data_IF_684191284825
#
_entry.id   IF_684191284825
#
_cell.length_a   1.000
_cell.length_b   1.000
_cell.length_c   1.000
_cell.angle_alpha   90.00
_cell.angle_beta   90.00
_cell.angle_gamma   90.00
#
_symmetry.space_group_name_H-M   'P 1'
#
loop_
_entity.id
_entity.type
_entity.pdbx_description
1 polymer ?
#
# COMPACT_ATOMS: atom_id res chain seq x y z
N UNK A 1 12.53 24.51 24.06
CA UNK A 1 12.83 24.58 22.58
C UNK A 1 12.83 26.38 22.53
N UNK A 2 13.91 26.53 22.14
CA UNK A 2 14.66 27.90 22.23
C UNK A 2 14.13 28.59 20.87
N UNK A 3 13.81 30.30 20.46
CA UNK A 3 13.43 30.59 19.80
C UNK A 3 14.05 30.19 18.43
N UNK A 4 15.38 30.23 18.33
CA UNK A 4 16.35 29.84 17.17
C UNK A 4 15.61 28.35 16.81
N UNK A 5 15.65 27.37 17.81
CA UNK A 5 15.24 26.24 17.40
C UNK A 5 13.46 25.99 16.75
N UNK A 6 13.04 27.10 16.80
CA UNK A 6 11.52 27.10 16.16
C UNK A 6 11.37 28.05 14.80
N UNK A 7 12.39 28.52 14.53
CA UNK A 7 13.40 29.37 13.19
C UNK A 7 13.91 28.64 12.43
N UNK A 8 15.10 27.76 12.66
CA UNK A 8 15.61 26.67 11.92
C UNK A 8 14.23 25.87 11.87
N UNK A 9 14.17 25.30 12.33
CA UNK A 9 12.62 23.84 12.29
C UNK A 9 11.73 24.30 11.33
N UNK A 10 10.84 26.09 10.83
CA UNK A 10 10.22 26.05 10.13
C UNK A 10 10.98 26.69 8.82
N UNK A 11 12.64 27.10 8.86
CA UNK A 11 12.72 27.62 7.49
C UNK A 11 13.28 26.04 6.89
N UNK A 12 13.77 24.88 7.20
CA UNK A 12 13.68 23.89 6.86
C UNK A 12 12.70 23.59 6.30
N UNK A 13 11.86 23.80 6.79
CA UNK A 13 10.34 22.61 6.78
C UNK A 13 9.64 23.97 5.17
N UNK A 14 9.64 25.63 5.38
CA UNK A 14 9.51 25.63 4.11
C UNK A 14 10.04 25.39 3.14
N UNK A 15 11.61 25.42 2.89
CA UNK A 15 12.61 24.62 2.16
C UNK A 15 12.22 23.67 1.34
N UNK A 16 11.66 22.74 2.23
CA UNK A 16 11.04 20.94 2.34
C UNK A 16 9.84 21.55 0.96
N UNK A 17 8.89 22.30 1.53
CA UNK A 17 8.01 22.35 0.78
C UNK A 17 8.23 22.75 -0.89
N UNK A 18 9.15 24.53 -0.60
CA UNK A 18 9.82 24.65 -2.02
C UNK A 18 9.76 24.22 -2.86
N UNK A 19 10.55 22.89 -2.58
CA UNK A 19 11.22 22.12 -3.62
C UNK A 19 11.07 20.75 -3.50
N UNK A 20 9.27 20.65 -3.11
CA UNK A 20 8.93 19.22 -2.77
C UNK A 20 8.79 18.35 -4.00
N UNK A 21 8.68 18.55 -5.31
CA UNK A 21 8.35 18.01 -6.54
C UNK A 21 10.01 17.39 -6.88
N UNK A 22 11.13 17.46 -6.77
CA UNK A 22 12.67 17.31 -6.87
C UNK A 22 12.59 17.14 -5.81
N UNK A 23 12.73 16.70 -4.72
CA UNK A 23 12.59 16.07 -3.44
C UNK A 23 12.21 15.18 -3.22
N UNK A 24 10.64 14.82 -3.84
CA UNK A 24 10.32 13.56 -3.19
C UNK A 24 10.16 12.37 -4.54
N UNK A 25 10.99 13.31 -5.52
CA UNK A 25 11.09 12.58 -6.63
C UNK A 25 12.51 11.63 -6.46
N UNK A 26 13.68 12.47 -6.02
CA UNK A 26 14.42 11.68 -4.99
C UNK A 26 14.63 10.83 -3.75
N UNK A 27 14.21 10.85 -3.17
CA UNK A 27 12.96 10.31 -2.44
C UNK A 27 12.34 8.67 -2.99
N UNK A 28 11.67 9.13 -3.26
CA UNK A 28 10.95 7.73 -4.07
C UNK A 28 12.06 7.02 -4.30
N UNK A 29 13.29 7.56 -5.19
CA UNK A 29 14.64 6.18 -5.69
C UNK A 29 14.91 6.05 -4.82
N UNK A 30 15.18 6.62 -3.74
CA UNK A 30 16.15 5.88 -2.69
C UNK A 30 15.09 5.03 -1.75
N UNK A 31 13.55 5.26 -1.84
CA UNK A 31 12.56 4.15 -1.09
C UNK A 31 12.46 2.73 -2.42
N UNK A 32 13.16 2.82 -3.37
CA UNK A 32 12.87 1.54 -4.49
C UNK A 32 14.46 0.57 -3.98
N UNK A 33 15.67 1.53 -3.83
CA UNK A 33 16.57 0.98 -3.75
C UNK A 33 16.94 0.15 -2.64
N UNK A 34 16.18 1.23 -1.61
CA UNK A 34 16.09 0.46 -0.01
C UNK A 34 15.25 -0.93 -0.04
N UNK A 35 13.93 -1.11 -0.80
CA UNK A 35 13.40 -1.85 -1.02
C UNK A 35 13.67 -2.97 -1.73
N UNK A 36 14.79 -2.72 -2.88
CA UNK A 36 15.52 -4.00 -3.53
C UNK A 36 16.61 -4.76 -2.58
N UNK A 37 17.24 -3.25 -1.81
CA UNK A 37 18.30 -4.29 -0.73
C UNK A 37 17.97 -4.60 0.00
N UNK A 38 16.72 -4.63 0.83
CA UNK A 38 16.35 -4.82 2.04
C UNK A 38 14.55 -5.43 2.20
N UNK A 39 14.48 -6.16 0.98
CA UNK A 39 13.38 -6.87 0.93
C UNK A 39 12.02 -5.94 1.26
N UNK A 40 10.80 -6.71 1.62
CA UNK A 40 9.17 -6.32 2.39
C UNK A 40 9.43 -7.00 3.50
N UNK A 41 9.12 -6.40 5.00
CA UNK A 41 8.71 -6.54 5.44
C UNK A 41 8.13 -7.91 5.92
N UNK A 42 6.72 -7.99 5.17
CA UNK A 42 6.25 -9.06 5.34
C UNK A 42 6.16 -10.43 4.34
N UNK A 43 6.91 -9.99 3.60
CA UNK A 43 8.01 -10.98 2.64
C UNK A 43 9.17 -12.04 3.57
N UNK A 44 9.60 -11.48 4.66
CA UNK A 44 10.67 -11.88 5.39
C UNK A 44 10.97 -12.49 6.25
N UNK A 45 11.08 -13.78 6.40
CA UNK A 45 11.42 -14.36 8.15
C UNK A 45 12.76 -13.69 9.02
N UNK A 46 13.38 -13.47 8.46
CA UNK A 46 14.46 -12.35 9.66
C UNK A 46 13.83 -11.01 8.99
N UNK A 47 13.11 -10.05 9.10
CA UNK A 47 13.04 -9.02 8.99
C UNK A 47 14.25 -7.48 9.85
N UNK A 48 14.30 -6.69 8.97
CA UNK A 48 15.21 -5.49 9.63
C UNK A 48 13.52 -4.78 10.17
N UNK A 49 13.27 -4.55 10.74
CA UNK A 49 12.11 -4.06 11.72
C UNK A 49 11.86 -2.45 11.34
N UNK A 50 12.92 -1.88 10.74
CA UNK A 50 13.63 -0.27 10.12
C UNK A 50 13.55 -0.16 9.15
N UNK A 51 14.45 -0.93 8.12
CA UNK A 51 15.04 -0.11 7.33
C UNK A 51 14.04 -1.65 5.70
N UNK A 52 13.71 -2.47 6.28
CA UNK A 52 12.69 -3.41 4.86
C UNK A 52 11.24 -2.42 4.91
N UNK A 53 11.17 -2.85 3.45
CA UNK A 53 10.10 -1.47 3.12
C UNK A 53 8.59 -2.35 3.56
N UNK A 54 7.94 -1.11 3.99
CA UNK A 54 6.80 -1.42 4.99
C UNK A 54 6.84 -1.75 6.43
N UNK A 55 9.21 -1.71 6.93
CA UNK A 55 9.11 -0.82 8.12
C UNK A 55 9.05 0.54 8.93
N UNK A 56 9.58 1.35 9.98
CA UNK A 56 9.57 2.27 10.53
C UNK A 56 10.32 3.20 9.89
N UNK A 57 11.07 3.02 8.49
CA UNK A 57 11.74 3.77 8.21
C UNK A 57 10.49 4.70 6.76
N UNK A 58 10.04 3.76 6.39
CA UNK A 58 8.22 4.33 5.57
C UNK A 58 7.65 5.44 6.10
N UNK A 59 7.52 4.75 7.49
CA UNK A 59 6.42 5.92 8.05
C UNK A 59 6.52 7.05 8.56
N UNK A 60 8.15 7.39 8.64
CA UNK A 60 9.22 8.11 8.65
C UNK A 60 9.18 9.67 7.17
N UNK A 61 8.88 8.64 6.36
CA UNK A 61 9.36 8.74 4.74
C UNK A 61 7.91 9.23 4.53
N UNK A 62 6.86 8.71 5.20
CA UNK A 62 5.17 9.25 4.35
C UNK A 62 5.12 10.27 5.35
N UNK A 63 5.29 10.33 6.82
CA UNK A 63 5.33 12.22 7.44
C UNK A 63 5.90 13.24 6.33
N UNK A 64 7.52 12.70 5.82
CA UNK A 64 8.14 13.93 4.97
C UNK A 64 6.90 14.29 3.89
N UNK A 65 6.68 12.91 3.27
CA UNK A 65 5.54 13.27 2.50
C UNK A 65 4.46 14.58 3.03
N UNK A 66 3.82 13.89 3.68
CA UNK A 66 2.57 14.72 4.62
C UNK A 66 2.77 15.90 4.69
N UNK A 67 4.50 16.16 4.92
CA UNK A 67 4.39 17.50 5.19
C UNK A 67 4.68 18.54 3.97
N UNK A 68 4.67 18.01 3.08
CA UNK A 68 4.89 18.80 1.59
C UNK A 68 3.73 19.39 1.47
N UNK A 69 2.75 19.16 2.21
CA UNK A 69 1.12 19.34 2.60
C UNK A 69 0.34 18.92 0.63
N UNK A 70 1.22 18.11 0.28
CA UNK A 70 0.65 18.07 -1.70
C UNK A 70 -0.30 16.67 -1.33
N UNK A 71 0.05 15.94 -0.32
CA UNK A 71 -0.83 14.67 -0.29
C UNK A 71 -0.72 14.46 1.18
N UNK A 72 -2.11 13.73 1.20
CA UNK A 72 -2.71 13.61 2.67
C UNK A 72 -2.33 11.94 3.15
N UNK A 73 -2.08 11.52 4.23
CA UNK A 73 -1.76 10.19 4.75
C UNK A 73 -2.52 9.33 5.31
N UNK A 74 -2.55 8.18 5.71
CA UNK A 74 -3.81 7.68 6.56
C UNK A 74 -2.92 7.41 7.82
N UNK A 75 -2.51 8.87 8.65
CA UNK A 75 -1.86 8.94 10.37
C UNK A 75 -2.11 7.50 10.70
N UNK A 76 -3.62 8.04 11.47
CA UNK A 76 -4.08 6.83 12.38
C UNK A 76 -4.26 5.36 12.13
N UNK A 77 -4.34 4.78 10.89
CA UNK A 77 -4.10 3.68 10.88
C UNK A 77 -2.30 3.44 10.68
N UNK A 78 -1.56 4.47 9.69
CA UNK A 78 0.09 4.18 10.39
C UNK A 78 0.59 3.99 11.16
N UNK A 79 0.19 5.25 12.49
CA UNK A 79 0.58 5.35 13.96
C UNK A 79 0.26 3.99 14.17
N UNK A 80 -0.89 3.19 13.91
CA UNK A 80 -1.39 2.36 14.67
C UNK A 80 -0.51 0.72 14.53
N UNK A 81 -0.43 1.09 13.09
CA UNK A 81 0.65 -0.51 12.60
C UNK A 81 1.83 -0.23 12.86
N UNK A 82 2.76 1.15 12.83
CA UNK A 82 3.48 1.19 13.19
C UNK A 82 4.25 1.31 14.63
N UNK A 83 3.50 1.34 15.57
CA UNK A 83 3.27 1.11 17.31
C UNK A 83 3.32 -0.66 17.36
N UNK A 84 3.00 -1.22 16.84
CA UNK A 84 2.59 -2.78 16.79
C UNK A 84 4.81 -2.93 16.41
N UNK A 85 5.33 -2.47 15.27
CA UNK A 85 6.63 -2.89 14.72
C UNK A 85 7.43 -1.92 16.00
N UNK A 86 7.04 -0.94 16.53
CA UNK A 86 7.64 -0.49 17.94
C UNK A 86 7.44 -1.35 19.38
N UNK A 87 6.99 -2.03 19.42
CA UNK A 87 6.69 -2.56 20.45
C UNK A 87 7.44 -4.29 20.44
N UNK A 88 7.56 -4.66 18.96
CA UNK A 88 8.63 -6.06 19.01
C UNK A 88 10.03 -5.00 18.65
N UNK A 89 10.36 -4.04 18.46
CA UNK A 89 12.12 -3.93 18.57
C UNK A 89 12.27 -3.55 19.50
N UNK A 90 11.08 -2.76 20.79
CA UNK A 90 11.49 -2.38 22.02
C UNK A 90 11.99 -3.84 22.48
N UNK A 91 10.69 -5.07 22.66
CA UNK A 91 10.99 -6.37 23.07
C UNK A 91 12.56 -7.09 22.49
N UNK A 92 12.65 -6.94 21.43
CA UNK A 92 14.08 -6.79 20.69
C UNK A 92 15.53 -6.83 21.52
N UNK A 93 15.39 -5.11 21.79
CA UNK A 93 16.10 -4.65 22.62
C UNK A 93 16.01 -5.16 24.20
N UNK A 94 14.98 -5.23 24.60
CA UNK A 94 15.32 -5.97 25.60
C UNK A 94 15.81 -6.96 26.20
N UNK A 95 15.12 -7.76 25.36
CA UNK A 95 16.45 -9.74 25.02
C UNK A 95 17.22 -9.63 24.31
N UNK A 96 17.72 -8.51 24.07
CA UNK A 96 19.15 -8.65 23.42
C UNK A 96 20.07 -7.87 23.99
N UNK A 97 19.53 -6.63 25.13
CA UNK A 97 20.54 -5.99 25.95
C UNK A 97 21.11 -5.19 25.20
N UNK A 98 20.71 -4.88 23.92
CA UNK A 98 21.29 -3.75 23.25
C UNK A 98 20.97 -3.18 22.13
N UNK A 99 20.94 -2.57 21.30
CA UNK A 99 19.71 -1.80 20.17
C UNK A 99 20.21 -2.79 18.76
N UNK A 100 18.84 -3.54 18.48
CA UNK A 100 19.02 -4.26 17.14
C UNK A 100 17.73 -3.88 16.46
N UNK A 101 17.57 -3.72 15.07
CA UNK A 101 16.92 -3.31 14.39
C UNK A 101 16.14 -5.12 13.93
N UNK A 102 17.15 -6.11 13.61
CA UNK A 102 17.02 -6.98 13.11
C UNK A 102 16.34 -8.44 13.75
N UNK A 103 14.87 -8.97 13.46
CA UNK A 103 14.34 -10.22 14.28
C UNK A 103 14.92 -10.92 13.40
N UNK A 104 16.11 -11.66 14.37
CA UNK A 104 16.55 -12.85 13.36
C UNK A 104 15.97 -14.17 14.55
N UNK A 105 15.87 -15.53 13.76
CA UNK A 105 14.96 -16.72 13.85
C UNK A 105 15.36 -17.10 15.54
N UNK A 106 16.20 -16.76 16.06
CA UNK A 106 16.79 -17.64 17.60
C UNK A 106 16.50 -16.58 18.64
N UNK A 107 15.65 -15.27 18.10
CA UNK A 107 15.46 -14.15 19.47
C UNK A 107 13.73 -14.04 19.11
N UNK A 108 12.46 -14.63 17.88
CA UNK A 108 11.78 -14.53 17.72
C UNK A 108 10.80 -15.32 18.93
N UNK A 109 11.29 -16.54 19.54
CA UNK A 109 11.05 -17.14 20.58
C UNK A 109 10.43 -16.56 21.92
N UNK A 110 11.78 -15.84 22.30
CA UNK A 110 11.79 -14.86 23.13
C UNK A 110 11.13 -13.76 23.51
N UNK A 111 11.37 -13.00 21.98
CA UNK A 111 10.76 -11.72 21.74
C UNK A 111 9.40 -12.11 21.83
N UNK A 112 8.50 -12.86 21.42
CA UNK A 112 7.07 -13.55 21.43
C UNK A 112 6.35 -13.83 22.75
N UNK A 113 7.57 -14.25 23.45
CA UNK A 113 7.19 -14.51 24.85
C UNK A 113 7.11 -13.59 25.91
N UNK A 114 8.14 -12.25 25.61
CA UNK A 114 8.21 -11.29 26.55
C UNK A 114 6.83 -10.37 25.90
N UNK A 115 6.62 -10.66 24.40
CA UNK A 115 5.24 -9.93 24.24
C UNK A 115 3.64 -10.55 24.39
N UNK A 116 4.13 -11.57 25.52
CA UNK A 116 2.62 -12.58 25.96
C UNK A 116 1.71 -13.20 24.62
N UNK A 117 2.95 -13.64 23.60
CA UNK A 117 2.29 -13.92 22.62
C UNK A 117 2.36 -15.57 22.54
N UNK A 118 1.59 -16.44 21.89
CA UNK A 118 1.51 -17.81 21.36
C UNK A 118 3.06 -18.98 21.02
N UNK A 119 3.54 -17.87 20.03
CA UNK A 119 4.56 -18.42 19.70
C UNK A 119 5.25 -17.56 18.56
N UNK A 120 6.62 -17.54 18.34
CA UNK A 120 6.84 -17.10 17.04
C UNK A 120 6.26 -17.17 15.67
N UNK A 121 5.71 -17.91 15.56
CA UNK A 121 4.86 -17.66 14.15
C UNK A 121 3.56 -16.60 14.64
N UNK A 122 3.27 -16.69 15.63
CA UNK A 122 2.47 -15.79 15.95
C UNK A 122 2.81 -14.02 16.01
N UNK A 123 4.41 -13.77 16.16
CA UNK A 123 4.99 -12.80 16.48
C UNK A 123 5.17 -12.39 14.61
N UNK A 124 5.61 -13.40 13.90
CA UNK A 124 6.14 -13.12 12.78
C UNK A 124 5.02 -12.79 11.94
N UNK A 125 3.72 -13.80 11.97
CA UNK A 125 2.56 -12.98 11.30
C UNK A 125 1.79 -11.56 11.72
N UNK A 126 1.79 -11.61 13.21
CA UNK A 126 1.78 -10.16 13.16
C UNK A 126 2.76 -8.96 12.85
N UNK A 127 3.53 -8.89 12.80
CA UNK A 127 4.77 -7.59 12.04
C UNK A 127 4.76 -8.43 10.51
N UNK A 128 4.06 -9.22 9.90
CA UNK A 128 4.27 -9.21 8.26
C UNK A 128 2.99 -8.12 8.43
N UNK A 129 1.77 -8.95 8.79
CA UNK A 129 0.41 -8.01 8.64
C UNK A 129 0.89 -6.35 8.75
N UNK A 130 1.47 -6.30 10.07
CA UNK A 130 1.86 -4.86 9.90
C UNK A 130 2.58 -3.83 8.95
N UNK A 131 3.35 -4.78 8.39
CA UNK A 131 4.12 -4.24 7.23
C UNK A 131 3.77 -4.88 6.12
N UNK A 132 2.66 -4.94 5.73
CA UNK A 132 1.71 -5.54 4.57
C UNK A 132 0.75 -4.02 4.79
N UNK A 133 0.88 -3.21 5.40
CA UNK A 133 -0.62 -2.47 5.40
C UNK A 133 0.34 -1.13 5.79
N UNK A 134 1.32 -1.03 5.99
CA UNK A 134 2.61 0.33 5.47
C UNK A 134 2.91 0.06 4.40
N UNK A 135 3.03 -0.87 3.81
CA UNK A 135 3.97 -1.20 2.32
C UNK A 135 2.72 -0.65 1.35
N UNK A 136 1.43 -1.31 1.48
CA UNK A 136 0.43 -1.08 0.84
C UNK A 136 0.00 1.01 1.02
N UNK A 137 0.01 1.24 1.66
CA UNK A 137 -0.36 2.67 1.80
C UNK A 137 0.56 3.46 0.80
N UNK A 138 1.96 3.05 1.59
CA UNK A 138 2.91 3.60 0.87
C UNK A 138 3.68 3.39 -1.07
N UNK A 139 2.64 2.53 -1.55
CA UNK A 139 2.66 1.71 -2.68
C UNK A 139 1.45 3.39 -3.55
N UNK A 140 0.36 3.22 -2.67
CA UNK A 140 -0.71 3.85 -3.01
C UNK A 140 -0.17 5.61 -2.76
N UNK A 141 0.30 5.96 -1.93
CA UNK A 141 1.02 7.55 -1.45
C UNK A 141 2.04 7.77 -3.03
N UNK A 142 3.00 6.94 -2.93
CA UNK A 142 3.68 7.03 -3.72
C UNK A 142 3.70 6.91 -5.34
N UNK A 143 2.59 6.32 -5.77
CA UNK A 143 1.79 6.56 -7.25
C UNK A 143 1.18 7.68 -7.15
N UNK A 144 0.13 8.46 -5.80
CA UNK A 144 -0.16 9.78 -6.05
C UNK A 144 1.06 10.73 -6.29
N UNK A 145 2.11 10.33 -5.87
CA UNK A 145 3.10 11.68 -5.75
C UNK A 145 3.26 11.14 -7.11
N UNK A 146 4.14 10.25 -7.61
CA UNK A 146 4.49 10.34 -9.23
C UNK A 146 2.77 10.68 -10.20
N UNK A 147 1.86 10.97 -10.03
CA UNK A 147 1.07 11.10 -10.49
C UNK A 147 1.01 12.90 -10.70
N UNK A 148 0.80 13.62 -9.70
CA UNK A 148 0.98 14.73 -8.82
C UNK A 148 2.41 15.57 -10.01
N UNK A 149 3.69 14.87 -10.01
CA UNK A 149 4.71 14.98 -10.33
C UNK A 149 4.79 15.50 -11.85
N UNK A 150 4.28 14.09 -12.54
CA UNK A 150 3.99 14.22 -13.72
C UNK A 150 2.78 15.20 -14.43
N UNK A 151 2.14 15.41 -13.74
CA UNK A 151 1.02 16.46 -14.36
C UNK A 151 1.27 18.01 -13.80
N UNK A 152 2.18 18.41 -12.81
CA UNK A 152 3.34 19.77 -13.14
C UNK A 152 3.99 19.73 -14.16
N UNK A 153 4.56 18.70 -14.60
CA UNK A 153 5.19 18.74 -15.75
C UNK A 153 4.38 19.69 -17.42
N UNK A 154 3.50 18.48 -17.28
CA UNK A 154 2.32 18.36 -18.50
C UNK A 154 0.95 19.49 -18.25
N UNK A 155 0.93 20.46 -17.11
CA UNK A 155 0.08 21.61 -17.01
C UNK A 155 0.07 22.62 -17.56
N UNK A 156 0.91 23.09 -18.19
CA UNK A 156 1.68 23.89 -19.23
C UNK A 156 1.26 23.96 -20.21
N UNK A 157 0.04 22.64 -20.69
CA UNK A 157 -0.59 22.54 -21.81
C UNK A 157 -2.31 22.52 -22.51
N UNK A 158 -2.93 21.63 -21.55
CA UNK A 158 -4.32 21.68 -21.42
C UNK A 158 -4.98 21.54 -20.42
N UNK A 159 -5.82 22.46 -19.98
CA UNK A 159 -7.29 22.19 -19.47
C UNK A 159 -7.95 21.87 -19.91
N UNK A 160 -8.58 20.40 -20.23
CA UNK A 160 -9.20 19.10 -20.58
C UNK A 160 -9.47 18.12 -19.79
N UNK A 161 -10.86 18.24 -19.76
CA UNK A 161 -11.60 17.08 -18.83
C UNK A 161 -11.29 15.93 -17.98
N UNK A 162 -11.35 16.48 -17.02
CA UNK A 162 -10.82 15.51 -15.50
C UNK A 162 -11.27 13.94 -15.81
N UNK A 163 -12.14 13.77 -17.09
CA UNK A 163 -12.31 12.17 -16.18
C UNK A 163 -12.71 11.40 -18.14
N UNK A 164 -12.00 10.28 -18.41
CA UNK A 164 -11.79 9.98 -19.35
C UNK A 164 -12.52 8.12 -19.52
N UNK A 165 -13.54 7.91 -20.00
CA UNK A 165 -14.14 6.03 -19.99
C UNK A 165 -12.91 5.51 -20.27
N UNK A 166 -12.64 4.28 -19.59
CA UNK A 166 -12.20 3.09 -19.42
C UNK A 166 -12.95 1.84 -20.11
N UNK A 167 -14.07 1.64 -19.40
CA UNK A 167 -14.49 0.23 -19.40
C UNK A 167 -15.83 0.84 -19.08
N UNK A 168 -17.07 0.15 -19.87
CA UNK A 168 -18.22 0.14 -19.34
C UNK A 168 -18.88 0.54 -17.97
N UNK A 169 -18.97 1.90 -16.79
CA UNK A 169 -19.23 1.66 -15.81
C UNK A 169 -18.17 2.79 -15.46
N UNK A 170 -16.65 2.57 -15.74
CA UNK A 170 -15.74 2.68 -15.68
C UNK A 170 -15.08 3.93 -16.07
N UNK A 171 -14.39 4.65 -15.54
CA UNK A 171 -13.47 6.40 -15.77
C UNK A 171 -12.07 6.37 -14.98
N UNK A 172 -11.35 6.65 -15.73
CA UNK A 172 -10.18 7.41 -15.32
C UNK A 172 -10.74 8.97 -14.91
N UNK A 173 -10.26 9.21 -13.39
CA UNK A 173 -10.31 10.32 -12.87
C UNK A 173 -8.99 10.88 -12.40
N UNK A 174 -8.09 12.15 -12.28
CA UNK A 174 -7.38 11.94 -11.83
C UNK A 174 -6.46 11.10 -11.55
N UNK A 175 -5.55 10.77 -12.51
CA UNK A 175 -5.27 9.44 -12.95
C UNK A 175 -5.49 7.90 -12.09
N UNK A 176 -6.81 7.75 -11.54
CA UNK A 176 -6.95 6.70 -10.74
C UNK A 176 -8.25 6.23 -11.63
N UNK A 177 -8.26 4.88 -11.47
CA UNK A 177 -9.80 4.15 -11.73
C UNK A 177 -10.76 4.52 -10.74
N UNK A 178 -11.75 4.85 -11.21
CA UNK A 178 -13.06 5.05 -10.63
C UNK A 178 -14.41 4.78 -11.06
N UNK A 179 -15.42 4.84 -9.99
CA UNK A 179 -16.62 4.10 -11.08
C UNK A 179 -16.94 5.73 -12.11
N UNK A 180 -18.00 5.10 -12.98
CA UNK A 180 -19.15 6.23 -13.81
C UNK A 180 -20.41 6.54 -12.20
N UNK A 181 -20.82 7.77 -13.00
CA UNK A 181 -21.50 8.59 -11.48
C UNK A 181 -22.72 7.14 -11.55
N UNK A 182 -22.96 7.24 -12.78
CA UNK A 182 -24.37 6.45 -13.14
C UNK A 182 -24.32 4.89 -12.78
N UNK A 183 -22.69 4.36 -12.99
CA UNK A 183 -22.32 3.05 -12.53
C UNK A 183 -23.53 2.50 -11.92
N UNK A 184 -24.06 1.09 -12.61
CA UNK A 184 -24.97 0.23 -12.04
C UNK A 184 -24.63 -1.11 -11.44
N UNK A 185 -23.71 -0.70 -10.22
CA UNK A 185 -22.96 -1.56 -9.56
C UNK A 185 -23.57 -2.68 -8.92
N UNK A 186 -25.14 -2.27 -8.50
CA UNK A 186 -25.73 -3.16 -7.88
C UNK A 186 -26.09 -4.43 -8.54
N UNK A 187 -26.47 -4.19 -9.68
CA UNK A 187 -27.12 -4.85 -11.03
C UNK A 187 -26.14 -5.62 -11.83
N UNK A 188 -24.47 -5.23 -11.90
CA UNK A 188 -23.90 -5.76 -12.54
C UNK A 188 -22.56 -6.84 -11.49
N UNK A 189 -22.70 -7.78 -12.04
CA UNK A 189 -22.03 -9.15 -11.20
C UNK A 189 -20.34 -8.76 -11.31
N UNK A 190 -20.35 -8.67 -12.44
CA UNK A 190 -19.02 -8.61 -13.65
C UNK A 190 -18.37 -7.23 -13.27
N UNK A 191 -18.73 -6.24 -13.20
CA UNK A 191 -18.05 -4.83 -13.13
C UNK A 191 -16.91 -4.91 -12.36
N UNK A 192 -16.67 -5.62 -10.98
CA UNK A 192 -15.42 -5.27 -9.91
C UNK A 192 -14.41 -6.10 -10.72
N UNK A 193 -14.48 -7.08 -11.39
CA UNK A 193 -13.35 -7.91 -12.37
C UNK A 193 -12.97 -7.12 -13.16
N UNK A 194 -13.89 -6.97 -14.19
CA UNK A 194 -13.65 -5.86 -15.28
C UNK A 194 -12.98 -4.75 -15.08
N UNK A 195 -13.24 -3.91 -13.76
CA UNK A 195 -12.43 -2.71 -13.36
C UNK A 195 -11.45 -3.05 -13.01
N UNK A 196 -11.05 -4.19 -12.15
CA UNK A 196 -9.90 -4.70 -12.21
C UNK A 196 -8.80 -4.68 -13.06
N UNK A 197 -9.29 -5.35 -13.94
CA UNK A 197 -8.28 -5.68 -15.72
C UNK A 197 -8.32 -4.66 -16.04
N UNK A 198 -9.01 -3.66 -16.27
CA UNK A 198 -8.60 -2.82 -16.95
C UNK A 198 -7.93 -1.50 -16.42
N UNK A 199 -7.87 -1.21 -14.81
CA UNK A 199 -6.68 -0.59 -13.65
C UNK A 199 -5.50 -1.57 -14.51
N UNK A 200 -5.55 -2.56 -14.05
CA UNK A 200 -4.02 -3.23 -14.66
C UNK A 200 -3.66 -3.43 -15.81
N UNK A 201 -4.55 -3.09 -16.56
CA UNK A 201 -3.86 -2.95 -18.04
C UNK A 201 -3.62 -1.35 -18.44
N UNK A 202 -4.16 -1.06 -18.00
CA UNK A 202 -4.23 0.86 -17.79
C UNK A 202 -2.57 1.22 -17.27
N UNK A 203 -2.31 0.37 -16.30
CA UNK A 203 -1.24 0.81 -14.81
C UNK A 203 -1.38 1.86 -14.10
N UNK A 204 -2.98 1.78 -13.91
CA UNK A 204 -3.13 2.72 -13.33
C UNK A 204 -3.95 1.82 -12.00
N UNK A 205 -3.87 2.74 -10.76
CA UNK A 205 -4.45 2.48 -9.53
C UNK A 205 -5.73 2.48 -9.00
N UNK A 206 -6.54 2.02 -8.51
CA UNK A 206 -7.86 1.93 -8.09
C UNK A 206 -7.85 2.53 -7.09
N UNK A 207 -9.45 3.66 -6.98
CA UNK A 207 -9.29 4.53 -5.85
C UNK A 207 -9.90 3.96 -4.78
N UNK A 208 -9.48 4.13 -3.82
CA UNK A 208 -9.77 3.63 -2.12
C UNK A 208 -11.41 3.55 -2.12
N UNK A 209 -12.29 4.40 -2.20
CA UNK A 209 -13.53 4.64 -2.13
C UNK A 209 -13.93 3.92 -3.60
N UNK A 210 -13.24 3.79 -4.35
CA UNK A 210 -14.37 2.76 -5.83
C UNK A 210 -13.95 1.49 -5.17
N UNK A 211 -13.16 1.05 -4.34
CA UNK A 211 -13.01 -0.35 -3.93
C UNK A 211 -13.94 -0.93 -2.62
N UNK A 212 -14.03 0.24 -2.18
CA UNK A 212 -14.81 0.32 -0.67
C UNK A 212 -16.46 0.36 -1.23
N UNK A 213 -16.87 0.91 -2.36
CA UNK A 213 -18.00 1.03 -2.93
C UNK A 213 -18.31 -0.40 -3.63
N UNK A 214 -17.32 -1.02 -3.78
CA UNK A 214 -17.45 -2.37 -4.84
C UNK A 214 -18.00 -3.43 -4.14
N UNK A 215 -17.30 -3.04 -2.69
CA UNK A 215 -17.43 -4.38 -1.66
C UNK A 215 -18.95 -4.16 -0.94
N UNK A 216 -19.22 -3.29 -0.55
CA UNK A 216 -20.55 -2.83 -0.27
C UNK A 216 -21.50 -3.16 -1.27
N UNK A 217 -21.46 -2.27 -2.33
CA UNK A 217 -22.46 -2.11 -3.07
C UNK A 217 -22.68 -3.48 -4.58
N UNK A 218 -21.66 -3.88 -4.65
CA UNK A 218 -21.46 -4.81 -5.59
C UNK A 218 -22.37 -6.07 -5.99
N UNK A 219 -23.06 -6.63 -7.18
CA UNK A 219 -24.10 -7.91 -6.88
C UNK A 219 -22.94 -9.08 -7.07
N UNK A 220 -23.25 -9.73 -6.06
CA UNK A 220 -21.96 -11.35 -5.98
C UNK A 220 -21.84 -12.03 -7.36
N UNK A 221 -21.32 -12.12 -7.48
CA UNK A 221 -20.56 -13.13 -8.40
C UNK A 221 -21.42 -14.68 -8.71
N UNK A 222 -22.10 -14.98 -9.26
CA UNK A 222 -22.45 -16.29 -9.26
C UNK A 222 -21.52 -17.10 -9.75
N UNK A 223 -21.70 -18.47 -9.04
CA UNK A 223 -20.84 -19.36 -8.82
C UNK A 223 -22.02 -20.78 -9.56
N UNK A 224 -21.57 -21.14 -10.63
CA UNK A 224 -20.39 -21.32 -11.66
C UNK A 224 -20.06 -19.41 -12.26
N UNK A 225 -18.74 -18.97 -12.87
CA UNK A 225 -18.86 -17.91 -13.28
C UNK A 225 -18.76 -18.03 -14.72
N UNK A 226 -19.99 -16.91 -14.98
CA UNK A 226 -20.34 -16.43 -16.23
C UNK A 226 -18.94 -16.58 -17.24
N UNK A 227 -19.21 -16.51 -18.79
CA UNK A 227 -17.67 -16.32 -19.70
C UNK A 227 -17.23 -14.75 -19.14
N UNK A 228 -18.31 -13.56 -18.79
CA UNK A 228 -17.63 -12.45 -19.31
C UNK A 228 -16.90 -12.09 -17.65
N UNK A 229 -17.23 -13.03 -16.34
CA UNK A 229 -16.34 -12.92 -15.34
C UNK A 229 -15.13 -13.40 -15.77
N UNK A 230 -14.84 -14.72 -15.90
CA UNK A 230 -13.85 -15.33 -16.53
C UNK A 230 -12.99 -14.55 -17.26
N UNK A 231 -13.28 -14.25 -18.34
CA UNK A 231 -12.58 -13.57 -19.61
C UNK A 231 -11.83 -11.84 -18.40
N UNK A 232 -12.79 -11.22 -18.29
CA UNK A 232 -12.62 -10.02 -17.00
C UNK A 232 -11.11 -10.55 -16.06
N UNK A 233 -10.91 -11.74 -15.75
CA UNK A 233 -10.53 -12.32 -14.77
C UNK A 233 -9.46 -12.65 -15.29
N UNK A 234 -9.25 -13.87 -16.70
CA UNK A 234 -7.64 -14.02 -17.09
C UNK A 234 -7.36 -12.68 -17.52
N UNK A 235 -8.21 -11.84 -18.01
CA UNK A 235 -7.54 -10.12 -18.48
C UNK A 235 -6.67 -9.68 -17.55
N UNK A 236 -6.83 -9.35 -16.46
CA UNK A 236 -6.25 -9.30 -15.36
C UNK A 236 -5.38 -9.78 -15.19
N UNK A 237 -5.35 -11.18 -14.72
CA UNK A 237 -3.97 -12.33 -14.77
C UNK A 237 -3.45 -11.52 -15.73
N UNK A 238 -3.52 -11.63 -17.05
CA UNK A 238 -2.73 -11.69 -18.05
C UNK A 238 -1.94 -9.97 -18.53
N UNK A 239 -2.27 -9.32 -16.81
CA UNK A 239 -1.58 -7.72 -17.43
C UNK A 239 -0.19 -7.79 -17.03
N UNK A 240 0.79 -8.63 -16.78
CA UNK A 240 1.81 -8.65 -16.56
C UNK A 240 2.56 -7.56 -15.39
N UNK A 241 3.34 -6.76 -15.27
CA UNK A 241 3.82 -6.16 -14.12
C UNK A 241 3.07 -5.57 -13.05
N UNK A 242 2.10 -4.88 -13.70
CA UNK A 242 1.03 -4.26 -13.10
C UNK A 242 -0.16 -5.39 -12.38
N UNK A 243 -0.21 -6.63 -12.71
CA UNK A 243 -1.03 -7.49 -11.98
C UNK A 243 -0.40 -7.35 -10.44
N UNK A 244 0.59 -6.56 -9.70
CA UNK A 244 0.76 -6.77 -7.87
C UNK A 244 -0.07 -6.13 -7.80
N UNK A 245 0.70 -4.52 -7.84
CA UNK A 245 0.00 -4.14 -7.19
C UNK A 245 -1.63 -3.68 -7.58
N UNK A 246 -1.95 -3.83 -8.53
CA UNK A 246 -3.78 -3.93 -8.47
C UNK A 246 -4.33 -5.59 -7.53
N UNK A 247 -3.92 -6.42 -7.78
CA UNK A 247 -4.51 -7.36 -7.04
C UNK A 247 -3.71 -7.49 -5.49
N UNK A 248 -2.93 -6.58 -5.12
CA UNK A 248 -2.38 -5.93 -3.92
C UNK A 248 -4.00 -5.66 -3.17
N UNK A 249 -3.69 -4.73 -4.09
CA UNK A 249 -5.39 -3.18 -3.68
C UNK A 249 -6.67 -4.47 -3.27
N UNK A 250 -6.77 -4.96 -4.16
CA UNK A 250 -7.90 -5.68 -4.08
C UNK A 250 -7.89 -6.71 -3.01
N UNK A 251 -6.94 -7.93 -3.01
CA UNK A 251 -6.59 -7.95 -1.88
C UNK A 251 -6.94 -7.66 -0.09
N UNK A 252 -6.25 -6.40 -0.48
CA UNK A 252 -6.92 -5.05 0.44
C UNK A 252 -8.20 -5.06 0.86
N UNK A 253 -8.65 -4.46 -0.02
CA UNK A 253 -9.94 -4.66 -0.04
C UNK A 253 -11.01 -5.52 0.25
N UNK A 254 -10.30 -6.80 0.32
CA UNK A 254 -11.10 -8.01 0.67
C UNK A 254 -11.70 -8.63 -0.72
N UNK A 255 -11.65 -7.89 -1.77
CA UNK A 255 -12.64 -8.53 -3.06
C UNK A 255 -11.51 -9.62 -3.52
N UNK A 256 -10.38 -10.28 -3.54
CA UNK A 256 -9.92 -11.31 -3.80
C UNK A 256 -10.40 -12.28 -2.79
N UNK A 257 -10.88 -12.57 -1.63
CA UNK A 257 -11.58 -13.17 -0.70
C UNK A 257 -13.09 -13.40 -1.20
N UNK A 258 -13.27 -12.21 -1.26
CA UNK A 258 -14.94 -12.53 -2.10
C UNK A 258 -15.25 -13.31 -3.01
N UNK A 259 -13.89 -13.09 -4.16
CA UNK A 259 -14.38 -13.92 -5.51
C UNK A 259 -13.65 -15.27 -5.17
N UNK A 260 -12.87 -15.86 -4.50
CA UNK A 260 -11.35 -16.63 -3.93
C UNK A 260 -11.79 -16.90 -2.93
N UNK A 261 -12.42 -17.60 -2.60
CA UNK A 261 -12.92 -17.79 -0.74
C UNK A 261 -11.59 -18.66 -0.36
N UNK A 262 -11.13 -19.56 -1.00
CA UNK A 262 -9.99 -20.48 -0.60
C UNK A 262 -8.74 -19.33 -0.28
N UNK A 263 -8.61 -18.14 -0.74
CA UNK A 263 -7.94 -17.45 -0.82
C UNK A 263 -7.35 -16.97 0.53
N UNK A 264 -7.83 -16.77 1.28
CA UNK A 264 -7.52 -16.42 2.87
C UNK A 264 -7.04 -17.52 3.26
N UNK A 265 -7.05 -18.85 3.17
CA UNK A 265 -6.32 -20.19 3.39
C UNK A 265 -4.59 -20.12 3.22
N UNK A 266 -4.65 -19.16 1.98
CA UNK A 266 -3.41 -19.32 0.91
C UNK A 266 -2.80 -17.96 1.64
N UNK A 267 -3.23 -17.05 1.20
CA UNK A 267 -2.37 -15.87 1.79
C UNK A 267 -2.00 -15.76 2.91
N UNK A 268 -0.54 -15.59 2.84
CA UNK A 268 0.19 -15.32 4.07
C UNK A 268 0.72 -16.81 4.92
N UNK A 269 0.56 -17.92 3.88
CA UNK A 269 0.89 -18.95 4.29
C UNK A 269 2.57 -18.70 4.61
N UNK A 270 3.03 -19.50 5.71
CA UNK A 270 5.04 -19.51 5.19
C UNK A 270 5.06 -20.20 4.31
N UNK A 271 6.08 -19.80 3.52
CA UNK A 271 6.92 -20.80 2.32
C UNK A 271 7.74 -21.73 3.20
N UNK A 272 6.97 -22.42 3.55
CA UNK A 272 7.44 -23.82 3.94
C UNK A 272 8.29 -24.83 3.34
N UNK A 273 9.83 -24.44 2.65
CA UNK A 273 10.53 -25.28 2.14
C UNK A 273 11.02 -26.38 2.61
#
# INVERSE_FOLDING_TARGET
MTLLELLLSSSVLQDWRAFADKRLKQLYEQVKERKEKQGELSQLIEPDLKESYGGLRDITILRAVAATWKIDIPKKILDENSQIIQDVRDALHTVLEKPSDKLIRQEQTSVAQLLNLKDADQLIRMVSHSGKVIAHHSDVIWHKVNSIITKSSLIKRLKTENRKPLVDGVVIQDNEVVLAKDSKISLDETLGLRLAAASSQAGLFIAEHTLERIVKEAKPLVNPWNQEAKDAFISLLGSGKHLISTWESLDFAGLIEIWLPIWSRVRGCPQNS
#
